data_IF_406842242338
#
_entry.id   IF_406842242338
#
_cell.length_a   1.000
_cell.length_b   1.000
_cell.length_c   1.000
_cell.angle_alpha   90.00
_cell.angle_beta   90.00
_cell.angle_gamma   90.00
#
_symmetry.space_group_name_H-M   'P 1'
#
loop_
_entity.id
_entity.type
_entity.pdbx_description
1 polymer ?
#
# COMPACT_ATOMS: atom_id res chain seq x y z
N UNK A 1 3.99 28.59 11.74
CA UNK A 1 4.80 28.23 12.61
C UNK A 1 4.77 26.74 12.05
N UNK A 2 6.20 26.24 11.66
CA UNK A 2 6.79 24.72 10.73
C UNK A 2 6.14 24.18 11.89
N UNK A 3 6.00 23.04 11.67
CA UNK A 3 5.55 21.61 11.54
C UNK A 3 7.14 20.70 11.39
N UNK A 4 7.80 20.85 12.48
CA UNK A 4 9.27 20.27 13.20
C UNK A 4 8.66 18.46 12.81
N UNK A 5 8.87 17.98 12.07
CA UNK A 5 9.20 16.87 11.99
C UNK A 5 9.79 15.93 13.12
N UNK A 6 8.76 15.65 14.03
CA UNK A 6 9.61 14.35 15.36
C UNK A 6 10.28 13.66 14.63
N UNK A 7 11.33 13.45 15.31
CA UNK A 7 12.84 13.07 14.36
C UNK A 7 12.35 11.41 15.08
N UNK A 8 12.58 10.37 14.44
CA UNK A 8 12.78 8.66 14.47
C UNK A 8 13.07 8.68 15.78
N UNK A 9 12.22 7.65 16.30
CA UNK A 9 12.98 7.02 17.93
C UNK A 9 13.92 5.57 17.30
N UNK A 10 14.64 5.38 17.44
CA UNK A 10 15.49 3.86 17.81
C UNK A 10 14.43 2.93 18.42
N UNK A 11 13.74 2.07 18.23
CA UNK A 11 13.07 1.57 18.90
C UNK A 11 13.62 0.13 19.72
N UNK A 12 12.98 0.08 20.66
CA UNK A 12 13.56 -0.78 21.65
C UNK A 12 13.34 -2.30 21.17
N UNK A 13 14.48 -3.37 20.68
CA UNK A 13 14.43 -4.86 20.82
C UNK A 13 14.79 -5.24 21.87
N UNK A 14 13.48 -6.08 22.44
CA UNK A 14 13.90 -6.95 23.64
C UNK A 14 14.03 -8.74 23.63
N UNK A 15 14.25 -9.49 24.57
CA UNK A 15 14.97 -10.47 24.26
C UNK A 15 14.25 -11.53 25.62
N UNK A 16 13.16 -12.90 24.32
CA UNK A 16 12.33 -13.17 25.29
C UNK A 16 12.95 -14.96 24.75
N UNK A 17 13.20 -15.77 25.42
CA UNK A 17 13.83 -16.95 24.96
C UNK A 17 14.64 -16.69 23.75
N UNK A 18 14.45 -18.04 23.18
CA UNK A 18 15.14 -17.79 21.44
C UNK A 18 14.51 -16.96 20.70
N UNK A 19 13.71 -15.88 21.12
CA UNK A 19 12.89 -14.76 19.89
C UNK A 19 13.66 -13.45 20.41
N UNK A 20 14.02 -12.60 19.41
CA UNK A 20 14.11 -11.31 19.65
C UNK A 20 13.20 -10.16 19.27
N UNK A 21 12.42 -9.29 19.59
CA UNK A 21 11.27 -9.24 19.85
C UNK A 21 11.19 -7.39 19.37
N UNK A 22 10.26 -6.86 18.81
CA UNK A 22 10.11 -5.42 18.49
C UNK A 22 8.83 -5.22 18.32
N UNK A 23 8.04 -4.57 19.61
CA UNK A 23 6.54 -4.00 19.91
C UNK A 23 6.55 -2.50 20.17
N UNK A 24 5.58 -1.87 18.82
CA UNK A 24 5.16 -0.90 19.20
C UNK A 24 3.85 -0.52 19.56
N UNK A 25 3.79 0.48 20.57
CA UNK A 25 1.96 1.16 21.10
C UNK A 25 2.15 2.30 20.00
N UNK A 26 0.96 2.39 19.28
CA UNK A 26 0.40 3.61 18.98
C UNK A 26 0.02 4.21 19.97
N UNK A 27 -0.88 4.04 20.99
CA UNK A 27 -1.67 4.59 22.38
C UNK A 27 -1.14 4.59 23.94
N UNK A 28 -0.09 4.91 24.38
CA UNK A 28 0.10 3.82 25.46
C UNK A 28 -1.08 3.81 26.36
N UNK A 29 -2.23 3.82 26.35
CA UNK A 29 -3.58 3.79 26.98
C UNK A 29 -4.17 3.17 27.10
N UNK A 30 -3.78 2.25 25.48
CA UNK A 30 -4.51 1.08 24.42
C UNK A 30 -3.67 -0.33 25.18
N UNK A 31 -4.43 -1.10 25.28
CA UNK A 31 -3.84 -3.21 25.00
C UNK A 31 -3.65 -3.46 23.64
N UNK A 32 -3.93 -2.66 22.52
CA UNK A 32 -3.51 -3.55 21.36
C UNK A 32 -2.17 -2.99 20.64
N UNK A 33 -0.95 -3.86 20.56
CA UNK A 33 0.26 -3.64 20.34
C UNK A 33 0.88 -3.94 19.10
N UNK A 34 1.17 -3.51 18.01
CA UNK A 34 2.10 -3.99 17.05
C UNK A 34 3.32 -5.09 17.87
N UNK A 35 3.74 -6.41 17.42
CA UNK A 35 4.72 -6.78 18.05
C UNK A 35 5.35 -8.11 16.50
N UNK A 36 6.42 -8.00 16.33
CA UNK A 36 7.31 -8.53 15.46
C UNK A 36 8.33 -9.30 15.80
N UNK A 37 8.30 -10.79 16.08
CA UNK A 37 9.28 -11.36 16.77
C UNK A 37 10.55 -12.65 15.68
N UNK A 38 11.29 -12.52 15.81
CA UNK A 38 12.54 -13.42 14.79
C UNK A 38 13.18 -14.68 16.00
N UNK A 39 13.49 -15.56 15.23
CA UNK A 39 14.18 -16.45 16.21
C UNK A 39 15.43 -16.33 15.57
N UNK A 40 16.39 -16.37 17.22
CA UNK A 40 17.98 -15.82 17.27
C UNK A 40 18.86 -16.51 16.46
N UNK A 41 18.16 -18.06 16.31
CA UNK A 41 19.35 -19.18 16.03
C UNK A 41 18.94 -18.89 14.26
N UNK A 42 18.60 -18.64 13.73
CA UNK A 42 18.57 -18.24 12.29
C UNK A 42 18.53 -16.50 12.28
N UNK A 43 18.27 -15.72 12.92
CA UNK A 43 18.12 -14.34 12.43
C UNK A 43 19.16 -13.55 13.51
N UNK A 44 19.70 -11.94 12.86
CA UNK A 44 20.14 -11.43 13.82
C UNK A 44 19.46 -9.85 13.35
N UNK A 45 19.14 -9.21 14.29
CA UNK A 45 18.08 -7.64 13.82
C UNK A 45 19.57 -7.32 14.17
N UNK A 46 19.71 -6.40 13.17
CA UNK A 46 20.55 -5.60 12.74
C UNK A 46 19.94 -3.70 12.94
N UNK A 47 18.62 -3.35 12.68
CA UNK A 47 17.70 -2.25 13.23
C UNK A 47 16.56 -2.24 13.49
N UNK A 48 16.16 -1.50 14.34
CA UNK A 48 14.40 -1.62 14.19
C UNK A 48 13.68 -0.02 14.18
N UNK A 49 12.95 0.43 13.62
CA UNK A 49 12.66 1.31 13.32
C UNK A 49 10.43 1.46 14.34
N UNK A 50 10.37 2.41 14.60
CA UNK A 50 8.86 2.62 14.74
C UNK A 50 8.33 3.74 13.56
N UNK A 51 7.37 3.89 13.15
CA UNK A 51 6.73 4.36 12.31
C UNK A 51 5.10 5.10 12.90
N UNK A 52 4.88 5.80 13.75
CA UNK A 52 3.63 6.26 14.16
C UNK A 52 3.09 7.39 13.31
N UNK A 53 1.33 6.91 13.02
CA UNK A 53 0.89 7.60 12.10
C UNK A 53 -0.04 8.20 12.99
N UNK A 54 0.28 9.14 13.62
CA UNK A 54 -0.36 9.92 14.80
C UNK A 54 -0.97 11.10 14.28
N UNK A 55 -0.49 11.34 13.08
CA UNK A 55 -1.56 12.30 12.08
C UNK A 55 -2.01 11.66 11.04
N UNK A 56 -2.39 10.73 11.16
CA UNK A 56 -3.19 9.85 9.71
C UNK A 56 -3.41 8.17 10.66
N UNK A 57 -4.90 8.46 11.11
CA UNK A 57 -5.56 6.86 11.26
C UNK A 57 -5.07 6.55 13.13
N UNK A 58 -4.04 6.90 13.43
CA UNK A 58 -3.67 6.58 14.74
C UNK A 58 -3.21 5.26 14.78
N UNK A 59 -2.43 4.94 13.98
CA UNK A 59 -1.74 3.59 13.24
C UNK A 59 -0.23 3.27 13.69
N UNK A 60 -0.16 2.38 13.91
CA UNK A 60 1.41 1.93 13.83
C UNK A 60 2.18 1.28 12.89
N UNK A 61 3.48 0.80 12.21
CA UNK A 61 4.29 0.49 11.81
C UNK A 61 5.48 -0.05 12.44
N UNK A 62 6.07 -1.36 11.99
CA UNK A 62 7.37 -1.83 12.59
C UNK A 62 8.26 -1.86 11.44
N UNK A 63 9.56 -1.23 10.94
CA UNK A 63 10.42 -1.93 10.05
C UNK A 63 11.77 -2.64 11.12
N UNK A 64 12.06 -3.78 10.27
CA UNK A 64 12.65 -4.41 10.99
C UNK A 64 13.72 -5.35 9.85
N UNK A 65 14.88 -4.63 10.23
CA UNK A 65 16.30 -5.20 9.34
C UNK A 65 16.79 -6.57 10.13
N UNK A 66 16.65 -7.25 9.32
CA UNK A 66 17.25 -8.53 9.80
C UNK A 66 18.41 -9.20 8.82
N UNK A 67 18.59 -9.67 9.20
CA UNK A 67 20.53 -10.56 8.39
C UNK A 67 20.41 -12.18 9.18
N UNK A 68 20.33 -12.77 8.16
CA UNK A 68 20.49 -14.79 8.12
C UNK A 68 21.64 -14.51 8.71
N UNK A 69 21.78 -15.54 9.72
CA UNK A 69 23.11 -15.94 10.65
C UNK A 69 23.73 -16.89 9.89
N UNK A 70 22.64 -17.96 9.15
CA UNK A 70 23.54 -19.15 7.98
C UNK A 70 23.60 -19.30 7.01
N UNK A 71 24.28 -19.09 6.45
CA UNK A 71 24.18 -18.26 4.70
C UNK A 71 23.76 -19.62 3.93
N UNK A 72 22.52 -19.46 2.94
CA UNK A 72 22.34 -20.80 2.32
C UNK A 72 23.50 -21.16 1.34
N UNK A 73 23.33 -22.70 1.09
CA UNK A 73 24.64 -23.01 0.78
C UNK A 73 24.59 -22.48 -1.13
N UNK A 74 23.63 -22.33 -1.65
CA UNK A 74 23.03 -22.01 -2.99
C UNK A 74 23.66 -20.32 -3.40
N UNK A 75 24.20 -19.62 -2.22
CA UNK A 75 24.33 -18.35 -2.53
C UNK A 75 25.92 -18.13 -2.18
N UNK A 76 26.86 -19.28 -2.00
CA UNK A 76 28.25 -18.96 -1.63
C UNK A 76 29.42 -18.71 -2.51
N UNK A 77 28.95 -17.40 -2.57
CA UNK A 77 30.12 -16.20 -3.18
C UNK A 77 30.44 -15.33 -2.02
N UNK A 78 31.45 -15.43 -1.29
CA UNK A 78 31.65 -15.51 0.32
C UNK A 78 31.55 -14.20 0.56
N UNK A 79 30.76 -13.22 0.26
CA UNK A 79 30.62 -12.15 0.29
C UNK A 79 29.35 -10.97 0.60
N UNK A 80 28.55 -11.47 0.08
CA UNK A 80 26.83 -11.56 0.81
C UNK A 80 26.31 -11.59 1.93
N UNK A 81 25.88 -10.19 2.37
CA UNK A 81 24.98 -10.61 3.76
C UNK A 81 23.69 -10.74 3.04
N UNK A 82 23.00 -11.80 3.61
CA UNK A 82 21.75 -12.04 3.59
C UNK A 82 20.90 -11.40 4.10
N UNK A 83 20.45 -9.82 4.12
CA UNK A 83 19.86 -9.21 4.44
C UNK A 83 18.66 -8.79 4.44
N UNK A 84 17.18 -8.53 5.08
CA UNK A 84 16.64 -7.99 4.36
C UNK A 84 15.74 -7.06 5.18
N UNK A 85 14.59 -6.37 4.77
CA UNK A 85 13.73 -5.49 5.62
C UNK A 85 12.29 -6.29 5.76
N UNK A 86 11.90 -6.58 7.01
CA UNK A 86 10.70 -6.69 7.34
C UNK A 86 9.78 -5.90 7.91
N UNK A 87 8.87 -5.34 7.33
CA UNK A 87 7.77 -4.04 7.56
C UNK A 87 6.60 -4.74 8.33
N UNK A 88 6.05 -4.92 9.71
CA UNK A 88 4.37 -5.29 9.85
C UNK A 88 3.98 -4.14 9.64
N UNK A 89 2.40 -4.35 9.86
CA UNK A 89 1.35 -2.95 10.21
C UNK A 89 0.24 -3.33 10.86
N UNK A 90 -0.66 -2.56 11.13
CA UNK A 90 -2.12 -2.84 11.11
C UNK A 90 -2.81 -1.83 10.88
N UNK A 91 -3.10 -1.75 9.76
CA UNK A 91 -3.88 -0.33 8.39
C UNK A 91 -5.25 -0.23 9.47
N UNK A 92 -5.88 1.06 9.36
CA UNK A 92 -7.17 1.69 9.73
C UNK A 92 -8.30 0.96 9.00
N UNK A 93 -9.20 0.40 10.45
CA UNK A 93 -10.36 -0.30 9.80
C UNK A 93 -10.71 0.03 8.81
N UNK A 94 -11.66 -0.13 7.75
CA UNK A 94 -12.59 0.54 7.08
C UNK A 94 -14.05 0.72 7.14
N UNK A 95 -14.29 1.73 7.91
CA UNK A 95 -15.47 2.42 8.95
C UNK A 95 -16.76 2.74 7.59
N UNK A 96 -15.98 3.49 6.44
CA UNK A 96 -16.31 3.87 5.54
C UNK A 96 -15.77 4.14 4.44
N UNK A 97 -15.91 4.28 3.38
CA UNK A 97 -15.29 4.48 1.81
C UNK A 97 -14.38 5.89 2.22
N UNK A 98 -14.62 6.85 2.85
CA UNK A 98 -13.72 7.88 2.79
C UNK A 98 -12.40 7.42 3.37
N UNK A 99 -12.04 6.12 4.44
CA UNK A 99 -11.06 5.56 5.06
C UNK A 99 -10.08 5.39 3.83
N UNK A 100 -10.62 4.91 2.88
CA UNK A 100 -9.55 4.09 1.71
C UNK A 100 -8.26 5.14 1.42
N UNK A 101 -8.53 6.46 1.56
CA UNK A 101 -7.62 7.59 1.36
C UNK A 101 -6.66 7.34 2.39
N UNK A 102 -7.19 7.11 3.89
CA UNK A 102 -6.27 7.00 5.01
C UNK A 102 -5.16 6.14 4.76
N UNK A 103 -5.93 4.71 4.38
CA UNK A 103 -4.79 3.86 4.26
C UNK A 103 -4.16 3.44 3.42
N UNK A 104 -4.46 4.03 2.46
CA UNK A 104 -3.46 4.67 1.04
C UNK A 104 -2.20 5.39 1.77
N UNK A 105 -2.55 6.62 2.37
CA UNK A 105 -1.40 7.50 2.94
C UNK A 105 -0.60 6.66 3.84
N UNK A 106 -0.96 6.08 4.23
CA UNK A 106 -0.27 4.99 5.73
C UNK A 106 0.55 4.46 4.95
N UNK A 107 0.48 3.53 3.64
CA UNK A 107 1.21 2.61 2.67
C UNK A 107 2.01 3.46 1.98
N UNK A 108 1.94 4.80 1.46
CA UNK A 108 2.46 5.61 1.19
C UNK A 108 4.00 5.66 1.69
N UNK A 109 3.30 6.44 3.11
CA UNK A 109 4.34 6.71 4.20
C UNK A 109 5.21 5.34 4.62
N UNK A 110 4.52 4.12 4.81
CA UNK A 110 5.35 2.91 5.48
C UNK A 110 6.55 3.08 3.57
N UNK A 111 6.20 2.84 2.56
CA UNK A 111 6.94 2.45 1.10
C UNK A 111 8.36 4.03 1.18
N UNK A 112 7.56 5.29 1.38
CA UNK A 112 8.76 6.60 1.87
C UNK A 112 9.91 6.18 2.74
N UNK A 113 9.10 5.60 3.80
CA UNK A 113 10.39 5.66 4.95
C UNK A 113 11.05 4.03 4.95
N UNK A 114 10.73 3.16 4.18
CA UNK A 114 11.49 1.92 3.36
C UNK A 114 12.58 2.79 2.84
N UNK A 115 12.10 3.06 1.56
CA UNK A 115 13.25 3.74 0.78
C UNK A 115 14.22 4.89 1.63
N UNK A 116 13.44 5.57 1.85
CA UNK A 116 14.76 6.76 3.37
C UNK A 116 15.83 5.79 4.41
N UNK A 117 14.98 4.54 4.64
CA UNK A 117 15.92 3.87 5.41
C UNK A 117 16.91 3.03 4.87
N UNK A 118 16.67 2.43 3.37
CA UNK A 118 17.46 2.29 2.92
C UNK A 118 18.56 3.09 2.51
N UNK A 119 18.26 4.59 1.63
CA UNK A 119 18.99 5.55 1.31
C UNK A 119 20.16 6.09 2.88
N UNK A 120 19.66 6.33 4.03
CA UNK A 120 20.31 6.68 5.07
C UNK A 120 21.49 5.87 5.45
N UNK A 121 21.17 4.54 5.57
CA UNK A 121 21.59 3.41 5.66
C UNK A 121 22.89 2.80 4.69
N UNK A 122 22.87 3.60 2.94
CA UNK A 122 23.67 3.11 2.43
C UNK A 122 23.45 1.59 1.64
N UNK A 123 22.52 1.43 2.13
CA UNK A 123 22.01 -0.41 1.69
C UNK A 123 21.41 -0.27 0.27
N UNK A 124 22.35 -1.38 -0.19
CA UNK A 124 21.92 -2.21 -1.81
C UNK A 124 20.07 -2.49 -1.75
N UNK A 125 19.32 -2.63 -2.70
CA UNK A 125 18.18 -2.72 -2.54
C UNK A 125 18.26 -4.24 -1.96
N UNK A 126 17.21 -4.26 -1.27
CA UNK A 126 17.22 -5.59 -0.09
C UNK A 126 15.88 -6.03 -0.61
N UNK A 127 15.78 -7.16 -0.28
CA UNK A 127 14.15 -7.70 -0.04
C UNK A 127 13.19 -7.19 0.60
N UNK A 128 11.99 -6.96 0.45
CA UNK A 128 11.22 -6.40 1.17
C UNK A 128 10.24 -7.09 1.71
N UNK A 129 9.72 -7.81 3.11
CA UNK A 129 8.59 -8.20 3.37
C UNK A 129 7.73 -7.62 4.02
N UNK A 130 6.67 -7.49 3.71
CA UNK A 130 5.27 -6.63 4.47
C UNK A 130 4.61 -7.23 4.77
N UNK A 131 3.68 -7.46 5.97
CA UNK A 131 3.14 -8.03 6.72
C UNK A 131 2.11 -7.37 7.77
N UNK A 132 0.98 -8.11 7.76
CA UNK A 132 -0.07 -7.82 8.72
C UNK A 132 -1.44 -7.53 8.49
N UNK A 133 -2.26 -7.24 8.74
CA UNK A 133 -3.09 -6.68 8.36
C UNK A 133 -3.53 -5.27 7.87
N UNK A 134 -3.97 -5.70 6.61
CA UNK A 134 -4.30 -4.37 5.57
C UNK A 134 -5.49 -3.76 5.19
N UNK A 135 -6.38 -4.59 6.25
CA UNK A 135 -7.66 -3.49 6.16
C UNK A 135 -8.50 -3.74 4.82
N UNK A 136 -7.83 -3.96 3.66
CA UNK A 136 -8.49 -4.00 2.10
C UNK A 136 -8.59 -5.24 1.56
N UNK A 137 -9.23 -5.48 0.56
CA UNK A 137 -9.23 -6.23 -0.61
C UNK A 137 -8.34 -6.03 -1.55
N UNK A 138 -7.92 -7.45 -2.40
CA UNK A 138 -7.95 -7.35 -3.91
C UNK A 138 -8.44 -6.56 -4.69
N UNK A 139 -9.25 -6.28 -4.07
CA UNK A 139 -10.15 -5.09 -5.31
C UNK A 139 -9.85 -3.76 -4.84
N UNK A 140 -9.43 -3.43 -3.50
CA UNK A 140 -8.84 -1.91 -3.21
C UNK A 140 -7.69 -1.45 -3.39
N UNK A 141 -8.38 0.04 -3.42
CA UNK A 141 -7.00 0.43 -3.90
C UNK A 141 -5.35 0.29 -3.44
N UNK A 142 -5.20 -0.17 -1.60
CA UNK A 142 -4.33 -0.17 -0.85
C UNK A 142 -3.45 -1.88 -1.67
N UNK A 143 -4.27 -2.85 -1.91
CA UNK A 143 -3.80 -3.67 -3.24
C UNK A 143 -3.29 -3.34 -4.26
N UNK A 144 -3.93 -2.71 -5.28
CA UNK A 144 -3.43 -1.85 -6.07
C UNK A 144 -2.74 -1.33 -6.64
N UNK A 145 -2.06 -0.28 -5.76
CA UNK A 145 -0.84 0.64 -5.33
C UNK A 145 0.48 -0.45 -5.09
N UNK A 146 0.17 -1.40 -4.25
CA UNK A 146 1.47 -2.61 -3.58
C UNK A 146 1.72 -3.03 -4.54
N UNK A 147 0.48 -3.41 -5.82
CA UNK A 147 0.87 -4.14 -7.05
C UNK A 147 1.49 -3.39 -8.17
N UNK A 148 1.01 -1.67 -8.01
CA UNK A 148 1.73 -1.07 -9.07
C UNK A 148 3.48 -1.12 -8.75
N UNK A 149 4.10 -1.00 -7.16
CA UNK A 149 5.17 -0.92 -6.70
C UNK A 149 5.90 -2.31 -6.55
N UNK A 150 5.41 -3.33 -7.60
CA UNK A 150 5.44 -4.52 -7.81
C UNK A 150 6.04 -5.60 -7.06
N UNK A 151 4.98 -5.15 -5.65
CA UNK A 151 5.01 -6.26 -4.58
C UNK A 151 3.98 -7.38 -5.39
N UNK A 152 4.13 -8.80 -4.81
CA UNK A 152 3.39 -9.63 -5.72
C UNK A 152 2.95 -10.26 -3.50
N UNK A 153 1.77 -10.91 -3.79
CA UNK A 153 0.99 -11.56 -3.00
C UNK A 153 2.11 -12.79 -2.78
N UNK A 154 2.21 -13.48 -1.53
CA UNK A 154 2.89 -14.22 -1.28
C UNK A 154 1.58 -16.14 -1.26
N UNK A 155 0.55 -15.41 -0.79
CA UNK A 155 -0.54 -16.39 -1.08
C UNK A 155 -0.88 -16.42 -2.14
N UNK A 156 -1.11 -15.90 -3.04
CA UNK A 156 -1.54 -15.45 -4.46
C UNK A 156 -0.31 -16.07 -5.66
N UNK A 157 0.89 -16.11 -5.21
CA UNK A 157 2.00 -16.80 -5.80
C UNK A 157 2.19 -18.35 -5.23
N UNK A 158 1.61 -18.73 -3.96
CA UNK A 158 2.14 -19.76 -4.22
C UNK A 158 0.93 -20.62 -4.42
N UNK A 159 -0.41 -20.25 -4.93
CA UNK A 159 -1.47 -20.83 -5.41
C UNK A 159 -1.51 -20.85 -6.60
N UNK A 160 -0.89 -20.06 -7.46
CA UNK A 160 -1.43 -19.23 -9.10
C UNK A 160 -2.20 -18.89 -9.16
N UNK A 161 -2.72 -17.74 -8.20
CA UNK A 161 -3.87 -16.95 -8.18
C UNK A 161 -3.37 -15.65 -8.84
N UNK A 162 -4.67 -15.09 -9.90
CA UNK A 162 -4.14 -13.77 -10.53
C UNK A 162 -5.05 -13.01 -9.60
N UNK A 163 -5.01 -11.79 -9.56
CA UNK A 163 -5.38 -10.11 -9.90
C UNK A 163 -6.94 -10.27 -9.67
N UNK A 164 -7.37 -10.76 -10.60
CA UNK A 164 -9.00 -11.64 -10.75
C UNK A 164 -9.48 -12.59 -9.99
N UNK A 165 -9.07 -13.13 -9.01
CA UNK A 165 -9.31 -14.11 -8.23
C UNK A 165 -9.44 -13.75 -7.00
N UNK A 166 -10.22 -12.91 -6.71
CA UNK A 166 -10.57 -11.73 -5.51
C UNK A 166 -10.95 -12.35 -4.16
N UNK A 167 -11.75 -13.70 -4.74
CA UNK A 167 -12.97 -14.36 -3.47
C UNK A 167 -12.24 -15.58 -3.10
N UNK A 168 -10.81 -16.13 -3.71
CA UNK A 168 -10.82 -17.79 -3.72
C UNK A 168 -9.85 -17.82 -1.99
N UNK A 169 -9.95 -16.95 -1.09
CA UNK A 169 -9.41 -16.95 0.10
C UNK A 169 -9.81 -15.97 1.20
N UNK A 170 -9.84 -16.26 2.20
CA UNK A 170 -10.78 -15.58 2.97
C UNK A 170 -9.99 -15.87 4.54
N UNK A 171 -9.36 -14.08 5.26
CA UNK A 171 -8.44 -14.67 5.84
C UNK A 171 -8.70 -14.01 7.39
N UNK A 172 -10.39 -13.49 7.43
CA UNK A 172 -11.43 -12.33 8.31
C UNK A 172 -12.31 -12.40 8.14
N UNK A 173 -12.94 -12.91 9.51
CA UNK A 173 -14.44 -12.57 10.08
C UNK A 173 -14.88 -11.18 10.58
N UNK A 174 -15.27 -10.14 9.86
CA UNK A 174 -15.72 -9.03 10.62
C UNK A 174 -16.85 -9.01 11.69
N UNK A 175 -16.65 -7.94 12.68
CA UNK A 175 -18.01 -7.57 13.61
C UNK A 175 -19.19 -7.75 12.92
N UNK A 176 -19.52 -7.81 11.45
CA UNK A 176 -20.82 -7.84 10.95
C UNK A 176 -21.07 -9.30 10.01
N UNK A 177 -20.21 -10.22 10.70
CA UNK A 177 -19.61 -11.58 9.96
C UNK A 177 -19.73 -11.41 8.54
N UNK A 178 -18.68 -10.31 7.78
CA UNK A 178 -18.91 -10.62 6.47
C UNK A 178 -17.47 -11.14 6.47
N UNK A 179 -17.30 -12.21 5.61
CA UNK A 179 -15.50 -12.56 5.20
C UNK A 179 -14.78 -11.87 3.97
N UNK A 180 -13.97 -11.49 4.74
CA UNK A 180 -12.66 -10.79 3.65
C UNK A 180 -11.62 -11.28 3.81
N UNK A 181 -10.43 -11.53 2.72
CA UNK A 181 -8.84 -11.51 2.41
C UNK A 181 -8.53 -10.49 3.02
N UNK A 182 -7.91 -10.06 4.04
CA UNK A 182 -7.19 -8.76 4.66
C UNK A 182 -5.85 -8.88 4.49
N UNK A 183 -5.39 -9.88 5.14
CA UNK A 183 -4.06 -10.64 6.11
C UNK A 183 -3.34 -10.69 4.60
N UNK A 184 -2.10 -9.74 4.80
CA UNK A 184 -1.09 -10.28 3.40
C UNK A 184 -0.07 -10.19 3.80
N UNK A 185 0.87 -11.03 3.08
CA UNK A 185 2.55 -11.33 3.50
C UNK A 185 2.98 -11.12 1.80
N UNK A 186 3.18 -9.69 1.27
CA UNK A 186 3.61 -9.23 0.62
C UNK A 186 5.19 -9.44 0.68
N UNK A 187 5.86 -9.75 -0.96
CA UNK A 187 7.13 -9.52 -1.40
C UNK A 187 7.66 -8.50 -2.46
N UNK A 188 8.90 -8.09 -1.74
CA UNK A 188 9.41 -7.26 -3.33
C UNK A 188 10.69 -7.72 -3.34
N UNK A 189 11.16 -8.35 -4.49
CA UNK A 189 12.44 -8.76 -4.41
C UNK A 189 13.08 -7.53 -4.91
N UNK A 190 14.81 -7.76 -5.05
CA UNK A 190 15.95 -6.63 -5.38
C UNK A 190 15.34 -6.26 -6.99
N UNK A 191 15.31 -7.14 -7.89
CA UNK A 191 15.46 -7.11 -9.03
C UNK A 191 14.06 -6.72 -9.89
N UNK A 192 13.11 -6.34 -9.09
CA UNK A 192 11.63 -6.29 -9.27
C UNK A 192 11.51 -4.54 -9.60
N UNK A 193 10.83 -5.19 -10.71
CA UNK A 193 10.64 -3.19 -11.45
C UNK A 193 9.77 -2.28 -10.56
N UNK A 194 10.44 -1.06 -10.40
CA UNK A 194 9.69 0.09 -9.35
C UNK A 194 8.92 1.15 -10.11
N UNK A 195 8.17 1.46 -10.13
CA UNK A 195 7.43 2.58 -11.12
C UNK A 195 7.78 3.99 -9.07
N UNK A 196 7.99 4.77 -9.95
CA UNK A 196 8.45 6.21 -9.03
C UNK A 196 7.03 6.18 -7.87
N UNK A 197 7.19 6.22 -6.50
CA UNK A 197 6.23 6.20 -5.75
C UNK A 197 5.37 7.24 -6.07
N UNK A 198 5.70 8.37 -6.09
CA UNK A 198 5.14 9.50 -6.25
C UNK A 198 3.71 9.33 -7.47
N UNK A 199 4.43 9.13 -8.69
CA UNK A 199 3.90 8.50 -9.83
C UNK A 199 2.47 7.25 -9.35
N UNK A 200 2.71 5.56 -8.82
CA UNK A 200 2.32 5.15 -8.44
C UNK A 200 0.85 5.54 -7.17
N UNK A 201 1.20 6.45 -6.42
CA UNK A 201 0.25 7.23 -5.77
C UNK A 201 -0.85 8.14 -6.22
N UNK A 202 -0.02 8.91 -7.34
CA UNK A 202 -1.23 10.07 -8.21
C UNK A 202 -2.02 9.05 -8.93
N UNK A 203 -1.71 7.88 -9.26
CA UNK A 203 -2.52 7.08 -10.31
C UNK A 203 -3.49 6.30 -9.46
N UNK A 204 -3.44 6.28 -7.86
CA UNK A 204 -4.24 5.58 -7.20
C UNK A 204 -5.08 6.23 -6.68
N UNK A 205 -4.86 7.71 -6.51
CA UNK A 205 -5.86 8.54 -5.94
C UNK A 205 -6.58 8.74 -7.52
N UNK A 206 -6.13 9.17 -8.52
CA UNK A 206 -7.14 9.07 -9.70
C UNK A 206 -8.31 7.82 -10.08
N UNK A 207 -7.77 7.19 -9.72
CA UNK A 207 -8.32 5.43 -9.66
C UNK A 207 -9.22 5.85 -8.76
N UNK A 208 -9.14 6.59 -7.24
CA UNK A 208 -10.25 6.43 -6.19
C UNK A 208 -11.46 7.55 -7.09
N UNK A 209 -10.84 8.57 -7.56
CA UNK A 209 -11.50 9.90 -8.42
C UNK A 209 -12.37 9.27 -9.39
N UNK A 210 -11.92 8.22 -10.23
CA UNK A 210 -13.09 7.38 -11.27
C UNK A 210 -14.12 6.65 -10.58
N UNK A 211 -13.67 5.89 -9.15
CA UNK A 211 -14.17 5.03 -9.02
C UNK A 211 -15.55 5.84 -8.41
N UNK A 212 -15.73 6.83 -7.54
CA UNK A 212 -16.41 7.55 -6.97
C UNK A 212 -17.17 8.56 -7.92
N UNK A 213 -16.63 8.41 -9.44
CA UNK A 213 -17.53 9.01 -10.67
C UNK A 213 -18.51 8.08 -10.92
N UNK A 214 -17.56 7.19 -11.08
CA UNK A 214 -19.06 5.87 -11.41
C UNK A 214 -19.61 5.04 -11.06
N UNK A 215 -19.07 4.49 -9.51
CA UNK A 215 -20.22 4.03 -8.53
C UNK A 215 -20.85 4.81 -7.39
N UNK A 216 -21.95 4.23 -7.14
CA UNK A 216 -22.60 4.52 -6.06
C UNK A 216 -22.81 3.99 -4.95
N UNK A 217 -22.03 4.17 -3.87
CA UNK A 217 -22.24 4.01 -2.47
C UNK A 217 -23.57 4.06 -1.81
N UNK A 218 -24.44 2.75 -2.05
CA UNK A 218 -25.56 2.61 -1.36
C UNK A 218 -25.41 1.93 0.18
N UNK A 219 -25.17 2.60 0.96
CA UNK A 219 -25.26 2.81 2.72
C UNK A 219 -26.57 3.31 2.70
N UNK A 220 -27.54 1.84 2.96
CA UNK A 220 -29.00 2.22 3.47
C UNK A 220 -28.57 3.06 5.71
N UNK A 221 -28.88 3.82 6.09
CA UNK A 221 -29.32 3.68 6.83
C UNK A 221 -30.30 4.84 7.57
N UNK A 222 -31.60 4.57 7.74
CA UNK A 222 -32.58 5.15 7.96
C UNK A 222 -33.03 6.86 8.45
N UNK A 223 -33.99 7.38 7.84
CA UNK A 223 -34.42 8.56 7.93
C UNK A 223 -34.45 10.24 8.05
N UNK A 224 -35.06 10.33 7.21
CA UNK A 224 -35.19 12.16 7.05
C UNK A 224 -33.85 12.88 6.22
N UNK A 225 -33.46 12.81 4.74
CA UNK A 225 -32.61 13.64 4.40
C UNK A 225 -33.21 13.43 2.64
N UNK A 226 -34.58 13.78 2.20
CA UNK A 226 -35.17 13.23 0.85
C UNK A 226 -34.68 14.36 0.13
N UNK A 227 -34.31 15.58 0.15
CA UNK A 227 -33.52 16.71 -0.10
C UNK A 227 -32.26 16.85 -0.88
N UNK A 228 -31.24 15.98 -0.16
CA UNK A 228 -30.13 16.06 -0.53
C UNK A 228 -30.01 14.41 -1.76
N UNK A 229 -31.06 13.70 -1.58
CA UNK A 229 -30.70 12.40 -2.81
C UNK A 229 -30.84 13.29 -4.03
N UNK A 230 -31.38 14.15 -4.02
CA UNK A 230 -31.76 14.93 -5.84
C UNK A 230 -29.95 15.02 -6.15
N UNK A 231 -29.00 15.83 -5.65
CA UNK A 231 -27.31 16.21 -5.95
C UNK A 231 -26.92 15.05 -5.73
N UNK A 232 -27.27 13.81 -5.13
CA UNK A 232 -26.52 12.37 -5.36
C UNK A 232 -26.88 11.65 -6.27
N UNK A 233 -28.24 11.51 -6.50
CA UNK A 233 -28.83 10.97 -7.86
C UNK A 233 -28.11 11.35 -8.84
N UNK A 234 -27.74 12.16 -9.53
CA UNK A 234 -27.52 12.73 -10.48
C UNK A 234 -25.50 12.09 -10.96
N UNK A 235 -25.00 11.64 -9.81
CA UNK A 235 -23.96 11.35 -9.65
C UNK A 235 -23.36 9.68 -10.22
N UNK A 236 -24.34 9.00 -10.44
CA UNK A 236 -24.25 7.81 -10.54
C UNK A 236 -23.83 7.38 -12.01
N UNK A 237 -22.38 7.05 -12.76
CA UNK A 237 -22.16 6.22 -13.38
C UNK A 237 -22.02 7.59 -14.42
N UNK A 238 -21.28 8.55 -14.10
CA UNK A 238 -20.71 9.34 -15.28
C UNK A 238 -19.79 9.18 -15.96
N UNK A 239 -20.45 9.38 -17.31
CA UNK A 239 -19.93 9.51 -18.27
C UNK A 239 -17.98 9.86 -18.60
N UNK A 240 -17.27 9.56 -19.20
CA UNK A 240 -15.90 10.36 -19.49
C UNK A 240 -16.45 11.43 -19.69
N UNK A 241 -17.21 11.82 -20.47
CA UNK A 241 -17.51 13.18 -20.90
C UNK A 241 -18.05 14.35 -19.59
N UNK A 242 -19.31 13.24 -18.80
CA UNK A 242 -19.96 13.62 -17.64
C UNK A 242 -18.93 14.11 -16.55
N UNK A 243 -17.92 13.25 -16.17
CA UNK A 243 -16.83 13.51 -15.74
C UNK A 243 -16.17 14.70 -15.46
N UNK A 244 -15.65 14.41 -16.94
CA UNK A 244 -14.98 15.99 -17.39
C UNK A 244 -15.33 17.29 -17.44
N UNK A 245 -16.80 16.77 -17.41
CA UNK A 245 -17.77 18.29 -17.14
C UNK A 245 -17.82 18.57 -15.74
N UNK A 246 -17.87 17.40 -14.97
CA UNK A 246 -17.91 17.87 -13.67
C UNK A 246 -16.85 18.88 -12.74
N UNK A 247 -15.50 18.04 -13.21
CA UNK A 247 -14.07 18.83 -12.97
C UNK A 247 -14.52 20.25 -13.56
N UNK A 248 -15.19 20.63 -14.43
CA UNK A 248 -14.93 22.24 -15.23
C UNK A 248 -15.57 22.96 -14.01
N UNK A 249 -16.58 22.12 -13.44
CA UNK A 249 -17.70 23.26 -12.34
C UNK A 249 -18.14 24.40 -13.63
N UNK A 250 -18.26 25.63 -13.30
CA UNK A 250 -18.87 26.49 -13.89
C UNK A 250 -18.31 27.47 -14.85
N UNK A 251 -16.60 26.79 -14.84
CA UNK A 251 -15.74 27.03 -16.45
C UNK A 251 -16.68 27.42 -17.68
N UNK A 252 -16.76 28.41 -18.13
CA UNK A 252 -17.07 28.81 -19.33
C UNK A 252 -16.18 27.94 -20.29
N UNK A 253 -14.88 28.10 -20.36
CA UNK A 253 -14.17 27.24 -21.24
C UNK A 253 -13.70 26.29 -21.20
N UNK A 254 -13.44 25.17 -22.56
CA UNK A 254 -13.57 23.93 -22.61
C UNK A 254 -12.26 22.76 -22.17
N UNK A 255 -12.23 23.36 -20.25
CA UNK A 255 -10.68 23.02 -19.21
C UNK A 255 -11.10 23.02 -18.22
N UNK A 256 -10.76 21.97 -17.57
CA UNK A 256 -10.62 22.49 -16.17
C UNK A 256 -9.76 23.24 -15.53
N UNK A 257 -10.24 23.91 -14.82
CA UNK A 257 -9.83 24.98 -14.03
C UNK A 257 -9.02 24.07 -12.17
N UNK A 258 -8.14 24.78 -11.32
CA UNK A 258 -7.39 24.11 -10.46
C UNK A 258 -8.55 24.28 -9.17
N UNK A 259 -9.53 25.74 -9.19
CA UNK A 259 -10.33 25.46 -8.70
C UNK A 259 -11.47 24.44 -8.43
N UNK A 260 -11.74 24.11 -9.82
CA UNK A 260 -12.47 23.53 -10.53
C UNK A 260 -12.17 21.91 -9.95
N UNK A 261 -11.56 21.54 -10.69
CA UNK A 261 -10.42 20.41 -9.43
C UNK A 261 -10.48 20.26 -8.02
N UNK A 262 -10.40 21.36 -7.36
CA UNK A 262 -10.25 21.56 -6.02
C UNK A 262 -11.82 21.31 -5.56
N UNK A 263 -12.61 21.52 -6.08
CA UNK A 263 -14.54 21.78 -5.27
C UNK A 263 -14.48 20.16 -5.90
N UNK A 264 -14.37 19.53 -6.90
CA UNK A 264 -14.64 18.40 -7.43
C UNK A 264 -14.37 17.35 -6.64
N UNK A 265 -12.79 17.25 -5.74
CA UNK A 265 -12.31 16.63 -5.14
C UNK A 265 -13.03 16.96 -3.88
N UNK A 266 -13.30 17.84 -3.31
CA UNK A 266 -14.09 18.19 -2.03
C UNK A 266 -15.32 17.86 -2.05
N UNK A 267 -16.23 17.91 -2.73
CA UNK A 267 -17.66 17.02 -3.43
C UNK A 267 -17.50 15.58 -3.66
N UNK A 268 -16.72 14.77 -3.67
CA UNK A 268 -16.11 13.80 -3.64
C UNK A 268 -15.55 13.12 -2.27
N UNK A 269 -15.75 14.29 -1.76
CA UNK A 269 -14.85 13.72 -0.30
C UNK A 269 -13.40 13.09 -0.05
N UNK A 270 -13.03 13.40 -1.34
CA UNK A 270 -11.32 13.73 -0.85
C UNK A 270 -10.84 14.57 -0.27
N UNK A 271 -11.27 15.72 -0.32
CA UNK A 271 -10.68 17.27 0.17
C UNK A 271 -11.55 17.59 1.33
N UNK A 272 -10.90 18.40 2.05
CA UNK A 272 -11.67 19.22 3.10
C UNK A 272 -12.18 18.50 4.22
N UNK A 273 -12.23 17.55 4.54
CA UNK A 273 -12.45 16.37 5.83
C UNK A 273 -10.82 16.10 6.70
N UNK A 274 -11.37 15.69 7.60
CA UNK A 274 -10.24 15.36 8.30
C UNK A 274 -9.31 14.45 7.97
N UNK A 275 -9.67 13.70 6.97
CA UNK A 275 -8.41 12.87 6.51
C UNK A 275 -8.27 12.76 4.93
N UNK A 276 -9.02 14.18 4.26
CA UNK A 276 -8.82 14.44 2.67
C UNK A 276 -7.30 14.45 2.70
N UNK A 277 -6.97 14.92 1.25
CA UNK A 277 -5.76 15.39 0.71
C UNK A 277 -5.41 16.92 1.30
N UNK A 278 -4.30 16.93 1.67
CA UNK A 278 -3.72 18.09 2.08
C UNK A 278 -3.53 18.85 0.96
N UNK A 279 -3.43 20.43 0.96
CA UNK A 279 -3.29 21.48 -0.05
C UNK A 279 -2.22 21.15 -0.41
N UNK A 280 -1.19 20.41 -0.06
CA UNK A 280 -0.18 20.67 -0.68
C UNK A 280 0.01 19.32 -1.63
N UNK A 281 -0.69 17.95 -1.00
CA UNK A 281 -1.06 16.70 -2.52
C UNK A 281 -2.09 17.20 -3.09
N UNK A 282 -2.70 18.07 -2.78
CA UNK A 282 -3.97 18.16 -3.88
C UNK A 282 -3.42 19.30 -5.07
N UNK A 283 -1.94 20.18 -4.43
CA UNK A 283 -1.22 20.58 -5.96
C UNK A 283 -0.46 20.06 -6.82
N UNK A 284 0.33 18.51 -5.63
CA UNK A 284 1.07 17.79 -6.70
C UNK A 284 0.23 17.12 -7.58
N UNK A 285 -1.19 16.56 -7.32
CA UNK A 285 -1.94 16.27 -7.84
C UNK A 285 -2.18 16.87 -8.79
N UNK A 286 -2.64 17.98 -9.02
CA UNK A 286 -2.66 19.00 -9.75
C UNK A 286 -1.25 19.01 -11.17
N UNK A 287 -0.22 19.37 -10.72
CA UNK A 287 1.10 19.78 -11.16
C UNK A 287 1.19 17.95 -12.16
N UNK A 288 0.83 16.73 -11.65
CA UNK A 288 0.78 15.91 -12.49
C UNK A 288 -0.09 15.22 -13.41
N UNK A 289 -1.37 15.77 -13.47
CA UNK A 289 -2.68 15.99 -14.01
C UNK A 289 -2.04 16.97 -15.40
N UNK A 290 -2.01 18.18 -15.29
CA UNK A 290 -1.55 19.09 -16.21
C UNK A 290 -0.15 18.82 -16.87
N UNK A 291 -0.06 18.58 -18.18
CA UNK A 291 0.99 17.67 -18.22
C UNK A 291 2.32 18.47 -19.48
N UNK A 292 1.51 19.82 -19.91
CA UNK A 292 2.07 20.86 -20.80
C UNK A 292 2.65 21.49 -19.87
N UNK A 293 1.54 21.98 -18.19
CA UNK A 293 2.33 22.79 -17.59
C UNK A 293 1.28 24.27 -17.70
N UNK A 294 0.23 24.20 -18.98
CA UNK A 294 -0.32 25.67 -18.63
C UNK A 294 -1.44 26.12 -18.26
N UNK A 295 -1.43 25.41 -16.77
CA UNK A 295 -2.21 25.75 -15.91
C UNK A 295 -3.79 25.66 -15.96
N UNK A 296 -4.34 24.73 -16.94
CA UNK A 296 -5.69 24.37 -17.44
C UNK A 296 -5.27 22.94 -17.34
N UNK A 297 -6.32 21.67 -17.48
CA UNK A 297 -6.53 20.75 -18.03
C UNK A 297 -7.34 20.30 -18.97
N UNK A 298 -6.58 20.65 -20.23
CA UNK A 298 -8.06 19.97 -21.34
C UNK A 298 -7.91 18.27 -21.39
N UNK A 299 -9.16 18.45 -22.10
CA UNK A 299 -10.05 17.00 -22.30
C UNK A 299 -9.11 16.17 -22.46
N UNK A 300 -7.44 15.90 -23.19
CA UNK A 300 -6.57 15.09 -23.23
C UNK A 300 -6.02 14.67 -22.44
N UNK A 301 -5.60 15.60 -21.48
CA UNK A 301 -4.69 15.85 -19.97
C UNK A 301 -6.15 14.72 -19.23
N UNK A 302 -6.97 15.26 -18.90
CA UNK A 302 -7.81 14.65 -17.99
C UNK A 302 -8.16 13.24 -18.78
N UNK A 303 -8.35 13.28 -19.99
CA UNK A 303 -8.17 11.40 -20.35
C UNK A 303 -6.95 10.44 -20.32
N UNK A 304 -6.25 11.34 -20.19
CA UNK A 304 -4.58 10.39 -19.90
C UNK A 304 -4.00 10.22 -18.66
N UNK A 305 -4.63 11.30 -17.53
CA UNK A 305 -3.96 10.86 -16.15
C UNK A 305 -5.01 10.48 -15.34
N UNK A 306 -6.09 10.77 -15.44
CA UNK A 306 -7.22 11.03 -14.46
C UNK A 306 -8.18 9.87 -15.17
N UNK A 307 -9.21 9.76 -16.07
CA UNK A 307 -9.57 8.49 -16.57
C UNK A 307 -9.42 7.55 -16.63
N UNK A 308 -8.13 7.53 -17.69
CA UNK A 308 -7.94 6.15 -18.59
C UNK A 308 -6.05 6.36 -18.37
N UNK A 309 -5.80 6.40 -17.19
CA UNK A 309 -4.49 6.43 -16.92
C UNK A 309 -4.05 4.70 -17.92
N UNK A 310 -3.12 4.80 -18.34
CA UNK A 310 -2.86 3.64 -18.88
C UNK A 310 -2.07 2.52 -17.99
N UNK A 311 -3.13 1.94 -17.64
CA UNK A 311 -2.94 0.65 -17.11
C UNK A 311 -2.62 -0.60 -17.27
N UNK A 312 -2.65 -0.56 -18.76
CA UNK A 312 -2.09 -1.56 -19.44
C UNK A 312 -0.82 -1.64 -19.57
N UNK A 313 0.11 -2.78 -19.34
CA UNK A 313 1.16 -3.11 -19.52
C UNK A 313 2.32 -2.64 -20.50
N UNK A 314 2.71 -1.49 -20.25
CA UNK A 314 3.97 -0.69 -20.17
C UNK A 314 5.01 -1.88 -19.66
N UNK A 315 4.92 -2.66 -19.82
CA UNK A 315 6.03 -4.09 -19.06
C UNK A 315 7.44 -3.59 -19.79
N UNK A 316 7.51 -3.08 -20.88
CA UNK A 316 8.21 -3.05 -21.54
C UNK A 316 8.96 -1.42 -22.23
N UNK A 317 7.97 -0.77 -22.41
CA UNK A 317 8.59 0.69 -23.09
C UNK A 317 8.38 1.98 -22.31
N UNK A 318 9.29 2.98 -22.01
CA UNK A 318 9.29 3.64 -21.56
C UNK A 318 9.37 4.29 -20.20
N UNK A 319 9.95 4.45 -19.13
CA UNK A 319 10.37 5.76 -18.01
C UNK A 319 11.79 5.26 -17.71
N UNK A 320 12.46 6.50 -19.13
CA UNK A 320 13.95 6.39 -18.37
C UNK A 320 14.29 7.15 -16.87
N UNK A 321 13.95 6.93 -15.79
CA UNK A 321 14.64 7.37 -14.73
C UNK A 321 15.94 6.25 -14.61
N UNK A 322 17.22 6.41 -14.80
CA UNK A 322 18.03 5.66 -15.42
C UNK A 322 18.31 4.65 -14.21
N UNK A 323 17.86 3.15 -14.47
CA UNK A 323 18.59 1.97 -14.22
C UNK A 323 18.93 1.62 -15.44
N UNK A 324 20.28 2.16 -15.57
CA UNK A 324 21.13 1.34 -16.74
C UNK A 324 21.72 -0.20 -15.87
N UNK A 325 20.84 -1.17 -17.28
CA UNK A 325 21.91 -2.14 -16.85
C UNK A 325 23.59 -2.15 -17.04
N UNK A 326 23.82 -1.81 -15.62
CA UNK A 326 25.25 -2.60 -16.04
C UNK A 326 24.99 -3.77 -15.76
N UNK A 327 25.75 -4.13 -16.30
CA UNK A 327 26.61 -6.07 -16.10
C UNK A 327 27.20 -5.83 -14.87
N UNK A 328 26.78 -5.73 -13.70
CA UNK A 328 26.86 -5.65 -12.21
C UNK A 328 27.31 -7.55 -12.13
N UNK A 329 28.19 -7.54 -11.80
CA UNK A 329 28.54 -9.22 -10.89
C UNK A 329 28.21 -9.31 -10.07
N UNK A 330 27.55 -8.26 -9.55
CA UNK A 330 27.03 -8.54 -7.63
C UNK A 330 25.66 -9.00 -7.89
N UNK A 331 25.66 -10.40 -7.29
CA UNK A 331 24.79 -10.99 -6.95
C UNK A 331 23.84 -11.06 -5.52
N UNK A 332 22.86 -10.43 -5.54
CA UNK A 332 22.07 -10.02 -4.53
C UNK A 332 20.94 -10.94 -4.17
N UNK A 333 20.50 -11.22 -3.03
CA UNK A 333 19.53 -12.38 -2.63
C UNK A 333 18.26 -11.77 -2.60
N UNK A 334 17.03 -12.85 -3.20
CA UNK A 334 15.55 -12.76 -3.32
C UNK A 334 15.19 -13.63 -2.05
N UNK A 335 14.14 -13.57 -2.34
CA UNK A 335 12.99 -14.73 -1.98
C UNK A 335 12.16 -15.31 -3.62
N UNK A 336 12.18 -17.21 -3.45
CA UNK A 336 10.90 -17.24 -4.03
C UNK A 336 9.88 -17.89 -3.10
N UNK A 337 8.27 -17.59 -3.34
CA UNK A 337 7.59 -18.30 -2.49
C UNK A 337 7.41 -19.37 -2.63
N UNK A 338 7.41 -20.71 -1.92
CA UNK A 338 7.47 -21.94 -1.90
C UNK A 338 5.98 -22.52 -1.35
N UNK A 339 5.54 -21.76 -0.35
CA UNK A 339 4.32 -22.08 0.03
C UNK A 339 3.38 -21.55 0.69
N UNK A 340 2.04 -21.26 0.87
CA UNK A 340 1.84 -20.14 1.85
C UNK A 340 0.00 -20.79 2.34
N UNK A 341 -0.19 -20.82 3.24
CA UNK A 341 -1.48 -21.43 3.96
C UNK A 341 -1.96 -20.65 4.92
N UNK A 342 -3.73 -20.57 5.26
CA UNK A 342 -3.99 -20.28 6.10
C UNK A 342 -4.35 -21.11 7.39
N UNK A 343 -4.44 -20.76 8.37
CA UNK A 343 -4.90 -21.73 9.33
C UNK A 343 -6.09 -20.92 10.62
N UNK A 344 -6.69 -21.95 10.61
CA UNK A 344 -7.09 -23.57 9.95
C UNK A 344 -7.36 -23.11 9.08
N UNK A 345 -7.06 -24.72 7.92
CA UNK A 345 -7.57 -24.22 6.54
C UNK A 345 -9.02 -24.39 6.06
N UNK A 346 -9.81 -24.68 6.78
CA UNK A 346 -11.31 -24.48 6.86
C UNK A 346 -11.58 -22.93 6.40
N UNK A 347 -10.86 -22.11 7.01
CA UNK A 347 -11.17 -20.47 6.85
C UNK A 347 -11.09 -20.36 5.54
N UNK A 348 -10.17 -20.82 4.78
CA UNK A 348 -9.82 -20.52 3.08
C UNK A 348 -11.68 -20.50 2.58
N UNK A 349 -12.17 -21.86 2.74
CA UNK A 349 -13.87 -21.79 2.53
C UNK A 349 -14.95 -21.21 3.41
N UNK A 350 -14.73 -19.84 4.03
CA UNK A 350 -15.64 -19.10 4.13
C UNK A 350 -16.40 -20.20 5.67
N UNK A 351 -15.53 -20.87 6.64
CA UNK A 351 -15.88 -21.74 7.70
C UNK A 351 -14.67 -21.79 9.00
N UNK A 352 -15.86 -20.73 9.68
CA UNK A 352 -14.83 -20.28 10.74
C UNK A 352 -15.13 -21.71 12.37
N UNK A 353 -14.16 -21.88 12.89
CA UNK A 353 -14.31 -22.65 13.91
C UNK A 353 -14.68 -22.36 14.83
N UNK A 354 -15.71 -22.84 15.60
CA UNK A 354 -16.48 -22.60 16.75
C UNK A 354 -16.16 -21.70 17.96
N UNK A 355 -14.88 -21.66 18.21
CA UNK A 355 -14.06 -21.07 19.53
C UNK A 355 -13.31 -19.85 19.15
N UNK A 356 -13.36 -19.50 18.04
CA UNK A 356 -13.13 -18.10 16.77
C UNK A 356 -14.52 -17.23 17.25
N UNK A 357 -13.96 -15.81 17.82
CA UNK A 357 -15.01 -14.80 17.90
C UNK A 357 -15.16 -13.83 17.26
N UNK A 358 -15.89 -13.21 17.26
CA UNK A 358 -16.25 -11.78 15.85
C UNK A 358 -15.20 -11.08 16.00
N UNK A 359 -14.65 -10.81 14.86
CA UNK A 359 -13.27 -9.88 14.72
C UNK A 359 -11.80 -11.09 14.76
N UNK A 360 -12.06 -12.24 14.60
CA UNK A 360 -10.79 -13.08 14.64
C UNK A 360 -10.08 -12.97 13.18
N UNK A 361 -8.61 -13.39 12.78
CA UNK A 361 -8.17 -13.58 12.14
C UNK A 361 -7.43 -14.84 12.08
N UNK A 362 -7.07 -15.57 10.74
CA UNK A 362 -6.50 -16.59 10.56
C UNK A 362 -5.21 -16.61 10.94
N UNK A 363 -4.21 -17.35 11.04
CA UNK A 363 -3.32 -17.22 11.21
C UNK A 363 -2.75 -17.50 9.28
N UNK A 364 -1.87 -16.22 9.03
CA UNK A 364 -1.71 -16.63 7.80
C UNK A 364 0.31 -17.16 7.64
N UNK A 365 0.47 -17.93 7.21
CA UNK A 365 1.56 -18.59 7.04
C UNK A 365 2.91 -18.64 5.73
N UNK A 366 3.88 -18.50 5.82
CA UNK A 366 4.43 -18.52 4.31
C UNK A 366 5.72 -18.95 4.40
N UNK A 367 6.39 -19.88 3.30
CA UNK A 367 7.27 -20.30 3.24
C UNK A 367 8.17 -20.00 2.53
N UNK A 368 9.35 -19.16 2.59
CA UNK A 368 10.35 -18.80 1.63
C UNK A 368 10.99 -19.54 1.24
N UNK A 369 12.15 -19.34 -0.14
CA UNK A 369 13.32 -20.06 -0.04
C UNK A 369 14.15 -19.15 -0.56
N UNK A 370 15.52 -18.47 -0.98
CA UNK A 370 16.10 -17.63 -0.54
C UNK A 370 16.81 -18.06 -2.52
N UNK A 371 16.73 -16.89 -3.25
CA UNK A 371 17.36 -17.38 -4.41
C UNK A 371 18.55 -16.35 -4.85
N UNK A 372 19.58 -17.15 -5.55
CA UNK A 372 20.24 -15.59 -6.21
C UNK A 372 19.90 -15.07 -7.28
N UNK A 373 19.90 -13.62 -7.53
CA UNK A 373 19.21 -12.68 -8.58
C UNK A 373 20.32 -11.92 -9.07
N UNK A 374 20.37 -11.04 -10.08
CA UNK A 374 21.26 -9.83 -10.52
C UNK A 374 20.99 -8.54 -9.44
N UNK A 375 21.68 -7.97 -9.25
CA UNK A 375 21.07 -6.77 -8.49
C UNK A 375 21.27 -5.69 -9.64
N UNK A 376 20.35 -4.70 -9.37
CA UNK A 376 20.26 -3.45 -9.94
C UNK A 376 20.98 -2.67 -9.42
N UNK A 377 21.90 -2.20 -10.07
CA UNK A 377 22.71 -0.88 -9.75
C UNK A 377 22.00 0.28 -9.71
N UNK A 378 21.52 0.79 -8.75
CA UNK A 378 20.97 2.01 -8.23
C UNK A 378 22.29 3.33 -9.24
N UNK A 379 21.53 3.81 -10.05
CA UNK A 379 22.41 5.43 -10.65
C UNK A 379 22.28 6.31 -9.35
N UNK A 380 23.20 6.47 -8.86
CA UNK A 380 23.32 7.39 -7.56
C UNK A 380 22.62 8.87 -8.12
#
# INVERSE_FOLDING_TARGET
MGRKNRGMTKGRVSRIGSYAIASSIADPSSISCLLTAVHKDYFRVVDHRELLFNDIGDRVAQLLHVELLSPVSQCRSNNVRQEMLIVNTHLLFPHDSSLCLVRLNQVYKILQHVESYQKENNLNLLPIILCGDWNGSKRGHVYKFLRSQGFVSSYDTAHQYTDGDAQKWVSHRNHRGNICGVDFIWLLNPNSYRKLLKTSWTEAVFGMFKERCQFFEVSWSNSLHMLVIESLLRRASLTEHDAFAFLKADSQGDYITYSGFCEALRQLSLLGHCHGLSVEETKDLWVQADIDGNGVLDYKEFQQRIWNPTWLDQRNEICNEVWEHVDSTEQTIGFSVKNAVLFPTEVEKGLWPEDYSLSDHARLTVVFSPVGMPCPSLVS
#
